data_IF_164242951386
#
_entry.id   IF_164242951386
#
_cell.length_a   1.000
_cell.length_b   1.000
_cell.length_c   1.000
_cell.angle_alpha   90.00
_cell.angle_beta   90.00
_cell.angle_gamma   90.00
#
_symmetry.space_group_name_H-M   'P 1'
#
loop_
_entity.id
_entity.type
_entity.pdbx_description
1 polymer ?
#
# COMPACT_ATOMS: atom_id res chain seq x y z
N UNK A 1 -26.81 9.41 8.74
CA UNK A 1 -26.72 8.51 7.81
C UNK A 1 -25.25 7.58 8.07
N UNK A 2 -26.07 6.28 8.43
CA UNK A 2 -24.67 5.16 8.69
C UNK A 2 -23.93 4.91 7.53
N UNK A 3 -22.77 5.27 7.40
CA UNK A 3 -22.07 5.15 5.76
C UNK A 3 -21.77 3.73 5.86
N UNK A 4 -21.96 2.75 5.18
CA UNK A 4 -21.93 1.73 5.19
C UNK A 4 -20.37 1.39 4.45
N UNK A 5 -19.28 1.17 4.80
CA UNK A 5 -17.80 1.21 4.25
C UNK A 5 -18.09 -0.12 3.97
N UNK A 6 -16.73 -0.38 3.37
CA UNK A 6 -16.58 -1.48 2.89
C UNK A 6 -14.28 -1.28 2.41
N UNK A 7 -13.90 -2.80 3.44
CA UNK A 7 -12.68 -2.66 3.76
C UNK A 7 -11.95 -3.15 3.03
N UNK A 8 -11.28 -2.44 1.81
CA UNK A 8 -10.27 -3.06 0.89
C UNK A 8 -8.97 -3.37 1.38
N UNK A 9 -8.15 -4.09 1.31
CA UNK A 9 -7.03 -4.98 1.06
C UNK A 9 -6.38 -5.62 0.14
N UNK A 10 -4.88 -6.13 0.21
CA UNK A 10 -4.49 -6.91 -0.69
C UNK A 10 -4.72 -8.45 -0.21
N UNK A 11 -4.14 -9.33 -1.44
CA UNK A 11 -4.26 -10.48 -0.53
C UNK A 11 -2.68 -11.09 -0.16
N UNK A 12 -2.15 -10.36 0.50
CA UNK A 12 -0.51 -10.82 1.09
C UNK A 12 -0.74 -11.47 2.42
N UNK A 13 -0.04 -13.05 2.36
CA UNK A 13 -0.38 -13.66 3.29
C UNK A 13 -1.01 -13.71 5.03
N UNK A 14 -0.34 -12.16 5.46
CA UNK A 14 -0.10 -11.62 7.03
C UNK A 14 -2.13 -11.08 6.85
N UNK A 15 -1.93 -10.83 5.57
CA UNK A 15 -3.79 -10.35 5.81
C UNK A 15 -4.95 -11.28 5.32
N UNK A 16 -4.84 -12.34 4.47
CA UNK A 16 -5.52 -13.44 4.48
C UNK A 16 -5.10 -14.12 5.68
N UNK A 17 -4.39 -14.25 6.51
CA UNK A 17 -4.61 -15.47 7.64
C UNK A 17 -5.81 -15.79 8.63
N UNK A 18 -5.97 -16.77 8.73
CA UNK A 18 -6.60 -17.65 9.85
C UNK A 18 -7.13 -16.18 10.95
N UNK A 19 -6.24 -15.23 11.83
CA UNK A 19 -6.61 -14.63 13.02
C UNK A 19 -7.12 -13.56 12.18
N UNK A 20 -6.07 -12.87 11.42
CA UNK A 20 -6.56 -11.54 10.79
C UNK A 20 -8.35 -11.41 10.17
N UNK A 21 -8.71 -13.10 9.76
CA UNK A 21 -10.41 -13.03 9.09
C UNK A 21 -10.89 -13.05 10.46
N UNK A 22 -10.53 -13.73 11.33
CA UNK A 22 -11.46 -13.67 12.66
C UNK A 22 -11.70 -12.51 13.04
N UNK A 23 -10.27 -11.59 13.12
CA UNK A 23 -10.80 -10.42 13.92
C UNK A 23 -11.34 -9.71 12.99
N UNK A 24 -11.57 -9.63 11.75
CA UNK A 24 -12.19 -8.84 10.91
C UNK A 24 -13.82 -9.29 10.94
N UNK A 25 -14.23 -10.04 11.08
CA UNK A 25 -15.99 -10.99 11.57
C UNK A 25 -15.79 -10.83 12.92
N UNK A 26 -15.55 -10.72 13.60
CA UNK A 26 -15.38 -10.47 14.98
C UNK A 26 -15.84 -8.98 15.23
N UNK A 27 -15.16 -7.93 14.06
CA UNK A 27 -15.56 -6.51 14.27
C UNK A 27 -16.64 -5.87 13.53
N UNK A 28 -16.98 -7.47 12.42
CA UNK A 28 -18.18 -7.20 11.38
C UNK A 28 -17.73 -5.83 10.28
N UNK A 29 -16.28 -6.10 10.16
CA UNK A 29 -16.10 -5.15 8.97
C UNK A 29 -16.14 -5.61 7.38
N UNK A 30 -16.78 -5.64 7.31
CA UNK A 30 -17.16 -5.89 5.54
C UNK A 30 -15.65 -5.70 4.75
N UNK A 31 -15.32 -7.00 3.81
CA UNK A 31 -13.85 -7.05 3.22
C UNK A 31 -14.27 -7.06 1.85
N UNK A 32 -13.84 -6.18 0.86
CA UNK A 32 -14.09 -6.32 -0.21
C UNK A 32 -13.30 -7.88 -1.02
N UNK A 33 -14.07 -8.42 -1.69
CA UNK A 33 -13.00 -10.00 -2.71
C UNK A 33 -12.24 -8.94 -3.78
N UNK A 34 -11.40 -9.42 -3.68
CA UNK A 34 -10.16 -8.87 -4.19
C UNK A 34 -9.41 -9.89 -5.40
N UNK A 35 -9.04 -10.03 -6.27
CA UNK A 35 -8.29 -10.40 -7.30
C UNK A 35 -6.76 -10.76 -6.86
N UNK A 36 -5.90 -11.58 -6.48
CA UNK A 36 -4.46 -12.09 -6.38
C UNK A 36 -3.81 -10.96 -7.70
N UNK A 37 -2.61 -11.08 -7.59
CA UNK A 37 -2.00 -9.56 -7.78
C UNK A 37 -2.48 -8.98 -8.99
N UNK A 38 -2.57 -8.24 -8.38
CA UNK A 38 -3.84 -6.91 -8.95
C UNK A 38 -3.22 -5.74 -8.43
N UNK A 39 -2.06 -4.87 -8.25
CA UNK A 39 -2.05 -3.90 -7.91
C UNK A 39 -2.36 -2.51 -8.66
N UNK A 40 -2.21 -2.63 -9.88
CA UNK A 40 -2.86 -1.75 -11.01
C UNK A 40 -4.38 -1.26 -10.40
N UNK A 41 -5.03 -2.50 -9.60
CA UNK A 41 -6.52 -1.86 -8.68
C UNK A 41 -7.00 -1.23 -7.78
N UNK A 42 -5.28 -1.30 -7.27
CA UNK A 42 -4.94 -0.79 -5.52
C UNK A 42 -5.01 0.60 -5.70
N UNK A 43 -6.44 1.67 -5.02
CA UNK A 43 -6.18 3.31 -5.35
C UNK A 43 -5.17 3.45 -4.31
N UNK A 44 -4.42 2.66 -3.32
CA UNK A 44 -3.48 3.25 -2.37
C UNK A 44 -2.19 3.49 -3.23
N UNK A 45 -2.29 3.01 -4.43
CA UNK A 45 -0.44 2.99 -5.56
C UNK A 45 -0.83 4.49 -5.54
N UNK A 46 -1.52 4.79 -6.13
CA UNK A 46 -2.11 6.20 -6.80
C UNK A 46 -1.79 7.36 -5.43
N UNK A 47 -1.86 7.06 -4.56
CA UNK A 47 -1.40 7.81 -2.85
C UNK A 47 0.12 7.83 -3.02
N UNK A 48 0.51 6.58 -3.52
CA UNK A 48 2.27 6.59 -2.71
C UNK A 48 2.46 7.45 -3.81
N UNK A 49 2.18 7.31 -5.38
CA UNK A 49 2.72 8.16 -6.43
C UNK A 49 2.32 9.87 -5.90
N UNK A 50 1.69 10.14 -5.37
CA UNK A 50 1.48 11.25 -5.55
C UNK A 50 2.14 11.98 -4.40
N UNK A 51 2.01 11.12 -2.70
CA UNK A 51 3.20 11.03 -1.60
C UNK A 51 5.01 11.59 -2.30
N UNK A 52 5.35 10.21 -3.14
CA UNK A 52 6.41 10.36 -3.45
C UNK A 52 6.58 12.05 -4.50
N UNK A 53 5.69 12.20 -5.04
CA UNK A 53 6.10 13.57 -6.36
C UNK A 53 6.25 14.79 -4.76
N UNK A 54 5.71 14.75 -4.11
CA UNK A 54 4.99 15.93 -3.09
C UNK A 54 6.87 15.41 -2.07
N UNK A 55 7.13 14.75 -1.93
CA UNK A 55 8.28 14.80 -1.03
C UNK A 55 9.50 14.34 -2.01
N UNK A 56 9.64 14.19 -3.17
CA UNK A 56 10.90 14.46 -4.27
C UNK A 56 10.84 15.79 -4.80
N UNK A 57 9.74 16.28 -4.67
CA UNK A 57 9.82 17.87 -5.59
C UNK A 57 9.25 18.83 -4.66
N UNK A 58 10.03 19.56 -4.64
CA UNK A 58 11.57 19.64 -4.76
C UNK A 58 12.05 18.84 -3.49
N UNK A 59 13.25 18.04 -4.14
CA UNK A 59 13.67 17.18 -3.33
C UNK A 59 14.29 17.97 -2.36
N UNK A 60 14.24 17.06 -0.81
CA UNK A 60 14.90 17.80 0.25
C UNK A 60 16.06 17.79 0.59
N UNK A 61 16.67 18.43 1.06
CA UNK A 61 18.46 18.24 0.52
C UNK A 61 18.93 17.07 1.68
N UNK A 62 18.50 16.37 2.57
CA UNK A 62 18.95 15.12 3.09
C UNK A 62 19.16 14.07 2.24
N UNK A 63 18.04 13.94 1.41
CA UNK A 63 17.57 13.12 0.90
C UNK A 63 18.32 12.48 -0.57
N UNK A 64 18.90 13.33 -1.00
CA UNK A 64 19.70 13.49 -2.13
C UNK A 64 20.91 12.17 -2.28
N UNK A 65 21.52 12.08 -0.46
CA UNK A 65 22.73 11.15 -0.53
C UNK A 65 22.21 9.74 -0.58
N UNK A 66 20.61 9.65 -0.22
CA UNK A 66 20.40 8.07 -0.03
C UNK A 66 19.92 7.42 -1.46
N UNK A 67 19.49 8.17 -2.00
CA UNK A 67 18.99 7.70 -3.43
C UNK A 67 20.07 7.56 -4.40
N UNK A 68 21.59 8.56 -4.12
CA UNK A 68 22.65 7.93 -4.75
C UNK A 68 23.24 6.48 -4.53
N UNK A 69 22.72 6.21 -3.09
CA UNK A 69 23.06 5.24 -2.65
C UNK A 69 21.94 3.72 -3.19
N UNK A 70 20.60 4.28 -3.40
CA UNK A 70 19.61 2.52 -3.88
C UNK A 70 19.91 3.03 -5.37
N UNK A 71 20.52 4.22 -6.16
CA UNK A 71 19.61 3.86 -7.70
C UNK A 71 21.09 3.18 -8.22
N UNK A 72 22.25 2.96 -7.06
CA UNK A 72 23.41 2.25 -7.45
C UNK A 72 23.16 0.98 -7.61
N UNK A 73 22.40 0.23 -6.60
CA UNK A 73 21.84 -0.86 -5.96
C UNK A 73 20.49 -1.31 -7.19
N UNK A 74 19.86 -0.85 -7.48
CA UNK A 74 18.89 -1.18 -8.54
C UNK A 74 19.78 -1.45 -9.90
N UNK A 75 20.51 -1.03 -10.17
CA UNK A 75 21.05 -1.23 -11.50
C UNK A 75 21.84 -2.20 -11.74
N UNK A 76 21.79 -3.02 -11.13
CA UNK A 76 22.74 -4.66 -10.68
C UNK A 76 21.89 -5.74 -10.75
N UNK A 77 20.44 -5.79 -10.97
CA UNK A 77 19.54 -6.63 -11.39
C UNK A 77 19.07 -7.05 -12.69
#
# INVERSE_FOLDING_TARGET
MRRNFIFQHDNDPKHTSKSTKEWLHRKKIKVLEWPSQSPDRNPIENLWGDLKRAVFFPPPKRFQFVFQLSGTVYRSY
#
